data_IF_689028033396
#
_entry.id   IF_689028033396
#
_cell.length_a   1.000
_cell.length_b   1.000
_cell.length_c   1.000
_cell.angle_alpha   90.00
_cell.angle_beta   90.00
_cell.angle_gamma   90.00
#
_symmetry.space_group_name_H-M   'P 1'
#
loop_
_entity.id
_entity.type
_entity.pdbx_description
1 polymer ?
#
# COMPACT_ATOMS: atom_id res chain seq x y z
N UNK A 1 20.51 8.52 -50.53
CA UNK A 1 19.90 9.36 -50.26
C UNK A 1 18.68 8.77 -49.29
N UNK A 2 17.38 8.43 -50.58
CA UNK A 2 16.12 8.12 -50.16
C UNK A 2 16.14 6.69 -49.33
N UNK A 3 17.25 5.34 -49.58
CA UNK A 3 17.45 4.29 -48.84
C UNK A 3 17.87 4.31 -47.15
N UNK A 4 18.63 5.19 -47.73
CA UNK A 4 19.43 5.57 -46.24
C UNK A 4 18.26 6.59 -44.99
N UNK A 5 17.55 7.31 -45.99
CA UNK A 5 15.70 7.91 -44.73
C UNK A 5 15.51 6.67 -44.48
N UNK A 6 15.09 5.85 -45.63
CA UNK A 6 14.16 5.00 -44.57
C UNK A 6 14.37 4.21 -44.28
N UNK A 7 16.10 3.68 -43.99
CA UNK A 7 16.62 2.77 -42.85
C UNK A 7 16.86 3.78 -41.74
N UNK A 8 16.66 5.33 -41.69
CA UNK A 8 16.52 5.73 -40.30
C UNK A 8 15.02 5.76 -39.98
N UNK A 9 14.32 5.79 -40.41
CA UNK A 9 13.15 6.20 -40.18
C UNK A 9 12.28 4.12 -39.37
N UNK A 10 12.74 3.51 -39.99
CA UNK A 10 12.77 2.47 -39.36
C UNK A 10 13.34 1.94 -37.88
N UNK A 11 14.47 2.47 -38.05
CA UNK A 11 15.32 2.63 -36.76
C UNK A 11 14.66 3.04 -36.04
N UNK A 12 14.35 4.15 -35.52
CA UNK A 12 13.43 5.25 -35.35
C UNK A 12 12.08 4.63 -34.55
N UNK A 13 11.16 4.06 -35.65
CA UNK A 13 10.13 3.67 -35.65
C UNK A 13 10.33 2.09 -34.53
N UNK A 14 11.83 1.02 -34.80
CA UNK A 14 11.74 0.02 -34.23
C UNK A 14 12.53 0.57 -32.62
N UNK A 15 13.21 1.18 -32.27
CA UNK A 15 13.65 1.98 -31.22
C UNK A 15 12.37 2.11 -30.17
N UNK A 16 11.03 3.43 -30.90
CA UNK A 16 10.09 3.61 -30.16
C UNK A 16 9.28 2.17 -29.46
N UNK A 17 9.21 1.40 -30.58
CA UNK A 17 8.07 0.04 -30.37
C UNK A 17 9.03 -0.43 -28.90
N UNK A 18 10.28 -0.32 -29.22
CA UNK A 18 11.25 -0.89 -27.91
C UNK A 18 10.60 -1.04 -26.67
N UNK A 19 10.68 0.72 -26.59
CA UNK A 19 10.81 1.81 -25.41
C UNK A 19 9.02 1.31 -25.16
N UNK A 20 8.26 1.44 -26.06
CA UNK A 20 6.71 1.50 -25.61
C UNK A 20 6.17 -0.16 -24.90
N UNK A 21 6.95 -1.47 -25.56
CA UNK A 21 6.73 -2.39 -25.31
C UNK A 21 7.80 -2.41 -23.52
N UNK A 22 9.12 -1.97 -23.30
CA UNK A 22 9.46 -2.25 -21.99
C UNK A 22 8.73 -1.54 -20.97
N UNK A 23 8.29 -0.19 -21.28
CA UNK A 23 7.29 -0.04 -20.54
C UNK A 23 6.19 -0.29 -19.77
N UNK A 24 5.18 -1.24 -21.31
CA UNK A 24 4.20 -2.00 -21.05
C UNK A 24 5.00 -3.20 -19.74
N UNK A 25 6.03 -4.20 -19.94
CA UNK A 25 5.91 -4.86 -19.10
C UNK A 25 6.40 -4.61 -17.64
N UNK A 26 7.07 -3.25 -17.69
CA UNK A 26 7.26 -2.95 -15.86
C UNK A 26 6.36 -3.00 -15.54
N UNK A 27 4.96 -1.92 -16.41
CA UNK A 27 3.38 -1.34 -15.62
C UNK A 27 2.91 -2.70 -15.17
N UNK A 28 2.90 -4.26 -15.96
CA UNK A 28 2.65 -4.98 -15.94
C UNK A 28 3.12 -5.67 -14.24
N UNK A 29 4.16 -5.75 -14.11
CA UNK A 29 5.06 -6.25 -13.16
C UNK A 29 4.48 -5.58 -12.08
N UNK A 30 5.02 -4.24 -12.26
CA UNK A 30 4.00 -3.09 -10.86
C UNK A 30 2.89 -3.77 -10.39
N UNK A 31 1.72 -4.11 -11.10
CA UNK A 31 0.50 -4.38 -10.86
C UNK A 31 0.50 -5.29 -10.14
N UNK A 32 0.69 -6.85 -10.85
CA UNK A 32 1.48 -8.28 -10.24
C UNK A 32 2.12 -8.06 -8.61
N UNK A 33 2.53 -7.00 -8.34
CA UNK A 33 3.36 -6.78 -7.06
C UNK A 33 2.08 -5.89 -5.99
N UNK A 34 1.75 -5.10 -7.10
CA UNK A 34 0.40 -4.09 -5.61
C UNK A 34 -0.59 -4.93 -5.41
N UNK A 35 -1.07 -6.01 -6.34
CA UNK A 35 -2.31 -6.78 -6.20
C UNK A 35 -1.96 -7.73 -4.91
N UNK A 36 -0.31 -8.52 -5.19
CA UNK A 36 -0.06 -9.42 -4.04
C UNK A 36 -0.02 -8.72 -3.09
N UNK A 37 0.67 -7.36 -2.91
CA UNK A 37 0.72 -6.28 -1.41
C UNK A 37 -0.30 -6.59 -1.13
N UNK A 38 -1.74 -5.92 -1.70
CA UNK A 38 -3.02 -5.65 -1.39
C UNK A 38 -3.31 -6.99 -1.15
N UNK A 39 -3.61 -8.14 -1.34
CA UNK A 39 -3.93 -9.19 -0.81
C UNK A 39 -3.12 -9.40 0.43
N UNK A 40 -1.70 -9.70 0.95
CA UNK A 40 -1.18 -9.88 2.14
C UNK A 40 -1.83 -8.44 2.74
N UNK A 41 -1.94 -7.67 2.92
CA UNK A 41 -2.63 -6.38 3.91
C UNK A 41 -3.72 -6.62 4.07
N UNK A 42 -5.31 -6.89 2.52
CA UNK A 42 -6.38 -7.34 3.08
C UNK A 42 -6.25 -8.41 4.55
N UNK A 43 -5.29 -9.63 3.84
CA UNK A 43 -5.88 -10.93 4.59
C UNK A 43 -5.39 -10.57 6.58
N UNK A 44 -4.46 -9.57 6.59
CA UNK A 44 -4.27 -8.81 7.63
C UNK A 44 -5.31 -8.24 8.42
N UNK A 45 -5.74 -7.16 7.90
CA UNK A 45 -6.96 -6.14 8.07
C UNK A 45 -7.53 -7.39 8.59
N UNK A 46 -8.55 -8.70 7.88
CA UNK A 46 -9.16 -9.28 8.25
C UNK A 46 -9.07 -10.05 9.33
N UNK A 47 -7.85 -10.33 9.88
CA UNK A 47 -7.35 -11.01 11.08
C UNK A 47 -7.75 -9.98 11.98
N UNK A 48 -7.22 -8.58 12.30
CA UNK A 48 -7.77 -7.56 12.69
C UNK A 48 -8.50 -7.56 13.25
N UNK A 49 -9.98 -7.25 12.18
CA UNK A 49 -11.28 -7.38 12.58
C UNK A 49 -12.19 -8.51 13.18
N UNK A 50 -11.22 -9.35 13.64
CA UNK A 50 -12.02 -10.37 14.38
C UNK A 50 -11.31 -10.44 16.26
N UNK A 51 -10.29 -9.48 15.80
CA UNK A 51 -10.64 -8.89 17.49
C UNK A 51 -11.13 -8.35 18.22
N UNK A 52 -11.42 -9.09 19.47
CA UNK A 52 -12.71 -7.95 20.41
C UNK A 52 -12.41 -6.72 20.61
N UNK A 53 -11.14 -6.75 20.97
CA UNK A 53 -10.93 -5.47 21.02
C UNK A 53 -11.13 -4.30 20.20
N UNK A 54 -10.74 -4.50 18.27
CA UNK A 54 -11.44 -4.00 17.29
C UNK A 54 -12.36 -3.98 16.82
N UNK A 55 -13.50 -4.91 17.43
CA UNK A 55 -15.06 -4.84 17.12
C UNK A 55 -15.93 -3.61 18.15
N UNK A 56 -14.91 -3.61 19.26
CA UNK A 56 -15.47 -2.53 20.06
C UNK A 56 -15.25 -1.06 19.40
N UNK A 57 -14.11 -1.02 18.78
CA UNK A 57 -14.34 0.32 17.84
C UNK A 57 -15.44 0.34 16.54
N UNK A 58 -16.02 -0.52 16.38
CA UNK A 58 -16.87 -0.78 15.25
C UNK A 58 -16.63 -1.29 14.18
N UNK A 59 -15.37 -1.41 13.49
CA UNK A 59 -14.58 -2.27 13.04
C UNK A 59 -14.87 -3.25 12.58
N UNK A 60 -16.09 -3.95 11.64
CA UNK A 60 -16.65 -5.32 11.26
C UNK A 60 -16.26 -5.86 10.31
N UNK A 61 -16.60 -5.36 8.77
CA UNK A 61 -15.70 -5.62 7.38
C UNK A 61 -14.93 -4.92 6.87
N UNK A 62 -13.96 -5.70 6.02
CA UNK A 62 -12.84 -5.50 5.49
C UNK A 62 -12.79 -5.11 4.16
N UNK A 63 -13.47 -4.59 3.69
CA UNK A 63 -13.07 -3.81 2.13
C UNK A 63 -11.95 -3.55 1.38
N UNK A 64 -11.87 -4.57 0.39
CA UNK A 64 -10.20 -4.81 -0.10
C UNK A 64 -9.63 -2.97 -0.19
N UNK A 65 -8.36 -3.03 -0.03
CA UNK A 65 -7.91 -2.08 0.32
C UNK A 65 -7.72 -0.99 -1.24
N UNK A 66 -7.29 0.21 -1.03
CA UNK A 66 -7.13 1.40 -2.48
C UNK A 66 -6.13 1.16 -2.71
N UNK A 67 -5.47 0.77 -3.49
CA UNK A 67 -3.78 1.15 -3.61
C UNK A 67 -3.56 2.85 -3.33
N UNK A 68 -2.37 3.00 -2.86
CA UNK A 68 -1.88 4.59 -2.79
C UNK A 68 -0.91 5.28 -4.09
N UNK A 69 -0.48 3.75 -4.34
CA UNK A 69 0.80 3.97 -5.69
C UNK A 69 0.57 4.94 -6.32
N UNK A 70 -0.51 5.03 -7.01
CA UNK A 70 -0.66 6.01 -8.05
C UNK A 70 -0.33 7.68 -8.06
N UNK A 71 0.06 7.74 -6.14
CA UNK A 71 0.60 9.31 -5.67
C UNK A 71 1.97 8.98 -5.82
N UNK A 72 2.32 7.98 -4.98
CA UNK A 72 3.78 7.60 -4.38
C UNK A 72 4.58 6.87 -5.22
N UNK A 73 3.97 6.12 -6.30
CA UNK A 73 4.99 5.23 -6.96
C UNK A 73 4.61 4.27 -7.21
N UNK A 74 4.86 3.37 -8.67
CA UNK A 74 4.34 1.81 -9.19
C UNK A 74 4.96 0.94 -7.98
N UNK A 75 5.70 0.99 -6.97
CA UNK A 75 5.94 -0.15 -5.91
C UNK A 75 5.90 0.30 -4.65
N UNK A 76 4.95 1.23 -4.71
CA UNK A 76 4.68 1.57 -3.21
C UNK A 76 4.13 0.70 -2.70
N UNK A 77 3.85 -0.18 -1.66
CA UNK A 77 3.21 -0.97 -1.24
C UNK A 77 2.06 -0.60 -0.13
N UNK A 78 1.47 0.75 -0.11
CA UNK A 78 0.22 1.21 0.70
C UNK A 78 -1.11 0.67 0.30
N UNK A 79 -1.88 0.99 1.26
CA UNK A 79 -3.50 0.69 0.37
C UNK A 79 -4.04 1.71 2.17
N UNK A 80 -4.90 1.97 1.74
CA UNK A 80 -5.60 3.04 2.38
C UNK A 80 -7.30 1.92 2.23
N UNK A 81 -7.72 1.64 3.80
CA UNK A 81 -8.99 1.38 4.45
C UNK A 81 -9.81 1.84 5.10
N UNK A 82 -11.54 1.99 4.69
CA UNK A 82 -12.57 2.53 4.97
C UNK A 82 -13.33 2.17 5.52
N UNK A 83 -13.51 2.29 6.56
CA UNK A 83 -14.69 2.04 7.93
C UNK A 83 -15.41 3.07 8.15
N UNK A 84 -17.32 2.78 8.30
CA UNK A 84 -18.14 3.42 8.45
C UNK A 84 -18.09 3.25 10.19
N UNK A 85 -18.21 4.61 10.60
CA UNK A 85 -18.18 4.61 12.15
C UNK A 85 -18.97 5.82 12.96
N UNK A 86 -19.17 5.11 13.85
CA UNK A 86 -20.60 6.24 14.94
C UNK A 86 -20.39 8.05 14.89
N UNK A 87 -18.96 8.26 15.44
CA UNK A 87 -18.60 9.64 15.04
C UNK A 87 -17.33 9.63 14.95
N UNK A 88 -16.68 10.71 14.62
CA UNK A 88 -15.32 11.13 14.46
C UNK A 88 -14.55 11.12 15.37
N UNK A 89 -13.22 10.35 15.61
CA UNK A 89 -12.49 9.82 16.51
C UNK A 89 -11.18 11.65 16.47
N UNK A 90 -11.45 11.55 17.72
CA UNK A 90 -10.33 12.64 18.94
C UNK A 90 -8.93 12.49 18.56
N UNK A 91 -8.03 13.20 18.13
CA UNK A 91 -6.60 13.04 17.74
C UNK A 91 -6.05 11.96 18.74
N UNK A 92 -6.91 11.75 19.97
CA UNK A 92 -6.12 11.14 20.99
C UNK A 92 -6.63 9.39 21.00
N UNK A 93 -8.30 9.50 20.36
CA UNK A 93 -8.88 8.16 20.18
C UNK A 93 -8.17 7.72 18.96
N UNK A 94 -7.88 8.31 17.74
CA UNK A 94 -7.13 8.02 16.74
C UNK A 94 -5.41 6.99 16.93
N UNK A 95 -4.69 8.28 17.81
CA UNK A 95 -3.54 7.63 17.90
C UNK A 95 -3.60 6.44 18.87
N UNK A 96 -4.44 6.46 20.18
CA UNK A 96 -4.43 4.94 20.87
C UNK A 96 -4.89 3.71 19.86
N UNK A 97 -6.07 3.97 18.93
CA UNK A 97 -6.40 3.05 17.74
C UNK A 97 -4.95 2.76 17.47
N UNK A 98 -4.68 3.87 16.63
CA UNK A 98 -3.36 3.60 15.54
C UNK A 98 -2.43 2.62 16.66
N UNK A 99 -2.07 2.55 17.92
CA UNK A 99 -0.95 1.94 18.30
C UNK A 99 -1.61 0.62 19.09
N UNK A 100 -3.11 0.01 18.73
CA UNK A 100 -3.68 -0.85 18.98
C UNK A 100 -3.47 -2.33 17.70
N UNK A 101 -3.32 -0.96 16.80
CA UNK A 101 -3.82 -2.05 15.47
C UNK A 101 -1.79 -2.07 15.17
N UNK A 102 -1.26 -1.28 15.27
CA UNK A 102 0.33 -1.69 15.30
C UNK A 102 0.65 -2.71 16.16
N UNK A 103 0.29 -2.83 17.39
CA UNK A 103 0.42 -3.78 18.13
C UNK A 103 -0.46 -4.95 17.72
N UNK A 104 -1.55 -5.24 17.20
CA UNK A 104 -1.81 -6.64 16.78
C UNK A 104 -1.23 -6.86 14.83
N UNK A 105 -0.48 -5.97 14.12
CA UNK A 105 0.41 -6.26 13.28
C UNK A 105 1.65 -6.39 13.43
N UNK A 106 1.94 -6.39 14.51
CA UNK A 106 3.53 -6.98 15.16
C UNK A 106 3.38 -8.06 15.30
N UNK A 107 2.06 -8.90 16.15
CA UNK A 107 1.83 -10.08 16.06
C UNK A 107 1.48 -11.03 15.04
N UNK A 108 0.62 -10.15 14.04
CA UNK A 108 0.75 -10.96 12.73
C UNK A 108 1.76 -11.17 12.16
N UNK A 109 2.79 -10.46 12.11
CA UNK A 109 3.74 -10.20 11.56
C UNK A 109 4.90 -11.22 11.96
N UNK A 110 5.25 -11.56 13.35
CA UNK A 110 5.37 -12.84 13.84
C UNK A 110 4.85 -13.78 13.13
N UNK A 111 4.10 -14.09 13.68
CA UNK A 111 3.53 -15.36 13.42
C UNK A 111 3.31 -15.87 12.21
N UNK A 112 3.70 -15.19 11.20
CA UNK A 112 3.79 -14.95 9.76
C UNK A 112 4.99 -14.98 8.92
N UNK A 113 5.75 -14.76 9.75
CA UNK A 113 7.36 -14.79 9.64
C UNK A 113 7.42 -13.14 8.55
N UNK A 114 6.49 -12.57 8.51
CA UNK A 114 6.64 -10.98 7.92
C UNK A 114 7.36 -10.07 8.01
N UNK A 115 8.68 -10.01 8.20
CA UNK A 115 9.74 -8.97 8.38
C UNK A 115 10.93 -8.55 7.24
N UNK A 116 11.14 -7.34 7.45
CA UNK A 116 11.66 -6.51 6.72
C UNK A 116 12.84 -5.78 7.22
N UNK A 117 13.99 -6.51 6.87
CA UNK A 117 15.31 -5.21 7.86
C UNK A 117 15.27 -5.66 9.50
N UNK A 118 14.79 -6.98 9.89
CA UNK A 118 14.31 -7.07 11.28
C UNK A 118 13.27 -6.64 11.75
N UNK A 119 12.46 -5.54 11.24
CA UNK A 119 11.29 -4.75 11.70
C UNK A 119 9.70 -5.27 11.20
N UNK A 120 8.96 -5.29 11.87
CA UNK A 120 7.29 -5.79 11.15
C UNK A 120 7.36 -5.28 9.65
N UNK A 121 6.75 -6.20 8.92
CA UNK A 121 6.74 -5.82 7.14
C UNK A 121 5.48 -5.07 7.37
N UNK A 122 4.54 -4.94 8.14
CA UNK A 122 2.83 -4.64 8.57
C UNK A 122 2.83 -3.12 9.50
N UNK A 123 2.62 -1.81 9.18
CA UNK A 123 2.67 -0.63 10.05
C UNK A 123 1.93 0.10 9.12
N UNK A 124 0.77 1.07 10.26
CA UNK A 124 -0.17 1.96 9.81
C UNK A 124 0.24 3.25 9.48
N UNK A 125 0.83 3.65 8.70
CA UNK A 125 1.67 4.66 8.26
C UNK A 125 0.67 5.81 8.40
N UNK A 126 -1.06 6.14 8.28
CA UNK A 126 -1.90 6.99 8.62
C UNK A 126 -2.82 6.86 9.61
N UNK A 127 -3.46 7.50 10.16
CA UNK A 127 -5.10 7.28 10.79
C UNK A 127 -5.81 8.32 10.88
N UNK A 128 -7.00 8.47 10.53
CA UNK A 128 -7.78 9.73 10.65
C UNK A 128 -9.50 9.17 10.27
N UNK A 129 -10.05 10.26 11.09
CA UNK A 129 -11.63 9.55 11.08
C UNK A 129 -12.25 11.47 10.43
N UNK A 130 -12.76 11.60 9.20
CA UNK A 130 -13.67 12.79 9.09
C UNK A 130 -15.31 12.16 8.36
N UNK A 131 -16.15 12.88 8.79
CA UNK A 131 -17.53 12.91 8.19
C UNK A 131 -17.93 11.30 8.66
N UNK A 132 -17.79 10.87 9.65
CA UNK A 132 -18.04 9.26 9.70
C UNK A 132 -17.41 7.99 9.69
N UNK A 133 -16.52 8.31 8.44
CA UNK A 133 -15.66 7.83 7.95
C UNK A 133 -14.30 7.39 8.46
N UNK A 134 -13.78 6.06 9.48
CA UNK A 134 -12.16 6.14 9.73
C UNK A 134 -11.55 5.59 8.41
N UNK A 135 -10.66 6.52 8.09
CA UNK A 135 -9.44 5.94 7.52
C UNK A 135 -8.16 5.66 7.90
N UNK A 136 -7.44 4.44 7.12
CA UNK A 136 -6.62 3.76 7.69
C UNK A 136 -5.60 3.40 7.32
N UNK A 137 -4.44 3.63 6.63
CA UNK A 137 -3.32 3.69 5.60
C UNK A 137 -2.54 2.71 6.54
N UNK A 138 -2.42 1.45 5.72
CA UNK A 138 -1.46 0.42 5.72
C UNK A 138 -0.43 0.13 5.08
N UNK A 139 0.78 0.08 5.09
CA UNK A 139 2.11 0.03 4.49
C UNK A 139 2.55 -1.55 4.57
N UNK A 140 2.66 -2.41 3.69
CA UNK A 140 3.55 -3.70 3.61
C UNK A 140 5.02 -3.44 3.21
N UNK A 141 6.01 -3.10 4.33
CA UNK A 141 7.68 -2.77 3.73
C UNK A 141 8.11 -4.52 3.54
N UNK A 142 8.06 -4.36 2.13
CA UNK A 142 8.97 -5.79 1.58
C UNK A 142 10.06 -5.07 0.96
N UNK A 143 10.38 -4.04 0.24
CA UNK A 143 11.14 -3.05 -0.77
C UNK A 143 11.54 -1.98 0.05
N UNK A 144 12.29 -1.29 -0.57
CA UNK A 144 12.82 -0.19 -0.18
C UNK A 144 11.99 1.58 -0.78
N UNK A 145 11.52 0.90 -1.73
CA UNK A 145 10.43 2.11 -2.18
C UNK A 145 9.40 2.65 -0.99
N UNK A 146 8.99 1.50 -0.68
CA UNK A 146 7.61 1.31 0.88
C UNK A 146 8.80 1.92 2.02
N UNK A 147 9.79 1.70 2.01
CA UNK A 147 10.07 2.40 3.16
C UNK A 147 11.05 4.01 3.41
N UNK A 148 11.22 4.23 2.35
CA UNK A 148 11.39 5.30 1.85
C UNK A 148 10.04 6.26 1.94
N UNK A 149 9.05 5.60 0.81
CA UNK A 149 7.63 6.20 1.42
C UNK A 149 6.96 6.50 3.14
N UNK A 150 7.38 6.07 3.60
CA UNK A 150 7.20 5.98 5.35
C UNK A 150 8.11 7.06 5.81
N UNK A 151 9.75 6.93 5.44
CA UNK A 151 10.85 7.69 5.83
C UNK A 151 10.06 9.30 5.56
N UNK A 152 9.61 9.62 4.16
CA UNK A 152 9.36 10.86 3.69
C UNK A 152 7.69 11.23 4.39
N UNK A 153 6.65 10.30 4.83
CA UNK A 153 5.62 10.69 5.05
C UNK A 153 5.94 10.81 6.97
N UNK A 154 6.90 10.56 7.33
CA UNK A 154 7.81 10.94 9.01
C UNK A 154 8.05 12.14 8.91
N UNK A 155 8.69 12.51 7.43
CA UNK A 155 8.93 13.92 7.59
C UNK A 155 7.77 15.23 7.50
N UNK A 156 7.30 14.93 7.34
CA UNK A 156 5.55 16.09 7.43
C UNK A 156 5.29 15.90 8.44
#
# INVERSE_FOLDING_TARGET
MVIIICVILLLILFGMLMVYMRNLRRKKSSKIVIENGRHAVDLAMRDLVQKDEIKEWGLQEVHSGKSVADVWGNLVLAYNYKFPIDHDLSDKQSKNLKELIDGYFIEYCQQNRLFWEGKPSLVVSDLWSRDNVLEIDVAYVVNLATSDYLKDLNRL
#
